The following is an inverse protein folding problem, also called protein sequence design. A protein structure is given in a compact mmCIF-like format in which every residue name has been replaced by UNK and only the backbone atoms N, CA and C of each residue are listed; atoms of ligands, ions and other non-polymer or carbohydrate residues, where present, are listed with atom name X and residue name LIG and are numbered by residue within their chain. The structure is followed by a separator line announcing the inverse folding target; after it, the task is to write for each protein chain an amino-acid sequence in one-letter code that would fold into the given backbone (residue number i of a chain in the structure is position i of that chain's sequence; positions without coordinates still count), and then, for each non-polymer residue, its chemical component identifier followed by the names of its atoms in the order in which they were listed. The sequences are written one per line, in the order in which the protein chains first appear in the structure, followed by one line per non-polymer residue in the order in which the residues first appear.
data_IF_278868337119
#
_entry.id   IF_278868337119
#
_cell.length_a   1.000
_cell.length_b   1.000
_cell.length_c   1.000
_cell.angle_alpha   90.00
_cell.angle_beta   90.00
_cell.angle_gamma   90.00
#
_symmetry.space_group_name_H-M   'P 1'
#
loop_
_entity.id
_entity.type
_entity.pdbx_description
1 polymer ?
#
# COMPACT_ATOMS: atom_id res chain seq x y z
N UNK A 1 35.59 15.60 -35.16
CA UNK A 1 35.52 16.45 -33.89
C UNK A 1 37.21 16.36 -34.49
N UNK A 2 37.55 18.15 -34.46
CA UNK A 2 39.37 18.41 -34.57
C UNK A 2 39.35 18.65 -33.38
N UNK A 3 39.15 18.00 -32.23
CA UNK A 3 39.80 17.88 -30.82
C UNK A 3 39.48 19.70 -30.80
N UNK A 4 39.56 20.78 -31.18
CA UNK A 4 38.96 22.22 -30.67
C UNK A 4 37.86 22.35 -30.61
N UNK A 5 37.33 23.33 -29.93
CA UNK A 5 35.58 24.13 -30.18
C UNK A 5 36.36 25.75 -30.50
N UNK A 6 35.05 25.72 -31.77
CA UNK A 6 35.05 26.84 -32.36
C UNK A 6 33.82 27.87 -31.54
N UNK A 7 34.04 28.98 -31.71
CA UNK A 7 33.07 30.02 -31.57
C UNK A 7 31.56 29.45 -31.50
N UNK A 8 31.39 29.11 -32.53
CA UNK A 8 29.60 28.61 -33.11
C UNK A 8 29.36 27.45 -32.42
N UNK A 9 30.36 26.23 -32.14
CA UNK A 9 30.07 24.95 -31.37
C UNK A 9 30.20 25.68 -30.27
N UNK A 10 30.68 26.51 -29.21
CA UNK A 10 30.30 26.81 -28.12
C UNK A 10 28.80 27.33 -28.22
N UNK A 11 28.76 28.27 -28.73
CA UNK A 11 27.49 28.66 -28.46
C UNK A 11 25.97 27.95 -29.22
N UNK A 12 26.64 26.24 -29.81
CA UNK A 12 25.22 25.74 -29.87
C UNK A 12 25.34 24.94 -28.68
N UNK A 13 26.42 25.04 -27.79
CA UNK A 13 26.60 23.75 -26.56
C UNK A 13 25.47 24.56 -25.41
N UNK A 14 25.35 25.82 -25.32
CA UNK A 14 25.39 26.95 -24.53
C UNK A 14 23.78 26.74 -24.66
N UNK A 15 22.95 26.74 -25.95
CA UNK A 15 21.80 27.19 -26.29
C UNK A 15 21.05 26.07 -26.12
N UNK A 16 21.60 24.42 -25.98
CA UNK A 16 21.10 23.47 -25.49
C UNK A 16 21.06 23.34 -24.20
N UNK A 17 22.36 23.56 -23.24
CA UNK A 17 22.63 23.90 -21.79
C UNK A 17 21.20 24.39 -21.74
N UNK A 18 20.77 25.57 -22.00
CA UNK A 18 19.70 26.61 -21.72
C UNK A 18 18.26 26.13 -21.76
N UNK A 19 18.14 25.57 -23.26
CA UNK A 19 16.96 24.79 -23.39
C UNK A 19 16.65 23.63 -22.52
N UNK A 20 17.57 22.58 -22.28
CA UNK A 20 17.38 21.56 -20.70
C UNK A 20 17.23 21.95 -19.39
N UNK A 21 17.98 23.44 -19.63
CA UNK A 21 17.61 24.01 -18.23
C UNK A 21 16.45 24.63 -17.97
N UNK A 22 15.33 24.50 -19.13
CA UNK A 22 14.18 25.59 -19.04
C UNK A 22 14.82 27.51 -19.17
N UNK A 23 15.95 27.72 -19.06
CA UNK A 23 16.42 29.08 -18.94
C UNK A 23 16.10 29.75 -20.24
N UNK A 24 15.18 30.88 -20.30
CA UNK A 24 15.22 31.82 -21.93
C UNK A 24 16.02 32.97 -21.54
N UNK A 25 16.66 33.26 -22.53
CA UNK A 25 17.53 34.59 -22.43
C UNK A 25 17.42 34.87 -23.95
N UNK A 26 17.23 36.30 -24.38
CA UNK A 26 17.87 36.92 -25.70
C UNK A 26 18.83 36.55 -26.22
N UNK A 27 18.95 36.26 -27.52
CA UNK A 27 19.84 35.62 -28.29
C UNK A 27 20.89 36.67 -28.16
N UNK A 28 20.94 37.82 -28.15
CA UNK A 28 22.07 39.03 -27.67
C UNK A 28 22.93 38.82 -26.80
N UNK A 29 21.75 38.32 -25.59
CA UNK A 29 22.66 37.99 -24.57
C UNK A 29 23.41 36.78 -24.21
N UNK A 30 22.86 35.78 -24.99
CA UNK A 30 23.71 34.33 -25.26
C UNK A 30 24.87 34.42 -26.10
N UNK A 31 24.69 35.68 -27.27
CA UNK A 31 26.03 35.60 -27.78
C UNK A 31 27.14 36.29 -27.31
N UNK A 32 26.82 37.55 -26.43
CA UNK A 32 27.63 38.12 -25.33
C UNK A 32 28.39 37.40 -24.63
N UNK A 33 27.29 36.12 -23.97
CA UNK A 33 28.02 35.13 -22.95
C UNK A 33 29.01 33.94 -23.39
N UNK A 34 28.12 33.93 -24.89
CA UNK A 34 29.25 33.06 -25.62
C UNK A 34 30.71 33.87 -25.47
N UNK A 35 30.98 35.19 -25.76
CA UNK A 35 31.82 35.58 -26.45
C UNK A 35 33.17 35.95 -25.30
N UNK A 36 32.26 36.56 -24.32
CA UNK A 36 32.88 36.26 -22.88
C UNK A 36 33.81 34.75 -22.29
N UNK A 37 32.70 34.44 -22.76
CA UNK A 37 33.56 32.47 -22.33
C UNK A 37 34.49 32.30 -22.84
N UNK A 38 34.12 32.50 -24.03
CA UNK A 38 35.37 32.35 -25.47
C UNK A 38 36.11 32.87 -25.02
N UNK A 39 36.50 34.27 -24.87
CA UNK A 39 37.66 35.42 -24.61
C UNK A 39 38.28 34.55 -23.40
N UNK A 40 37.47 34.13 -22.42
CA UNK A 40 38.10 34.01 -20.77
C UNK A 40 39.14 32.39 -21.22
N UNK A 41 38.32 31.54 -21.92
CA UNK A 41 38.88 30.36 -22.51
C UNK A 41 39.95 30.17 -23.33
N UNK A 42 39.82 30.78 -24.24
CA UNK A 42 41.10 30.89 -25.74
C UNK A 42 42.10 31.73 -25.06
N UNK A 43 43.39 30.99 -23.96
CA UNK A 43 44.46 31.93 -23.47
C UNK A 43 45.50 31.84 -24.47
N UNK A 44 45.92 31.05 -25.10
CA UNK A 44 46.95 31.56 -26.54
C UNK A 44 45.54 32.18 -27.39
N UNK A 45 44.92 32.88 -27.66
CA UNK A 45 44.08 33.72 -28.36
C UNK A 45 44.09 33.20 -30.52
N UNK A 46 44.16 31.60 -30.06
CA UNK A 46 44.47 31.34 -31.37
C UNK A 46 42.76 30.82 -31.98
N UNK A 47 41.53 31.33 -31.80
CA UNK A 47 40.42 31.48 -31.89
C UNK A 47 39.73 29.65 -32.11
N UNK A 48 40.30 29.04 -31.00
CA UNK A 48 39.96 27.53 -30.99
C UNK A 48 40.08 27.25 -29.25
N UNK A 49 39.27 26.78 -28.84
CA UNK A 49 39.21 26.33 -27.31
C UNK A 49 39.57 24.74 -27.23
N UNK A 50 41.11 24.81 -26.94
CA UNK A 50 41.53 23.29 -26.13
C UNK A 50 40.59 22.60 -25.16
N UNK A 51 40.62 21.25 -25.18
CA UNK A 51 39.85 20.22 -23.97
C UNK A 51 40.93 20.92 -22.63
N UNK A 52 41.73 21.17 -22.66
CA UNK A 52 42.23 21.27 -21.49
C UNK A 52 41.98 23.21 -20.89
N UNK A 53 41.88 23.67 -21.87
CA UNK A 53 41.69 25.18 -21.79
C UNK A 53 39.89 25.28 -21.46
N UNK A 54 39.11 24.76 -21.94
CA UNK A 54 37.61 24.73 -21.28
C UNK A 54 37.47 23.83 -20.24
N UNK A 55 38.38 22.87 -20.13
CA UNK A 55 38.32 21.63 -18.60
C UNK A 55 38.88 23.61 -17.68
N UNK A 56 40.14 24.03 -17.50
CA UNK A 56 40.62 25.02 -16.78
C UNK A 56 39.47 26.23 -16.42
N UNK A 57 38.60 26.88 -17.40
CA UNK A 57 37.96 27.54 -17.33
C UNK A 57 36.85 27.33 -16.38
N UNK A 58 36.08 25.78 -16.77
CA UNK A 58 34.80 25.31 -16.08
C UNK A 58 35.51 25.26 -14.45
N UNK A 59 36.54 24.50 -14.34
CA UNK A 59 36.75 24.68 -13.04
C UNK A 59 37.11 25.76 -11.87
N UNK A 60 37.63 27.13 -12.74
CA UNK A 60 37.68 28.28 -12.22
C UNK A 60 36.05 28.84 -12.18
N UNK A 61 35.12 28.46 -12.54
CA UNK A 61 34.04 28.87 -12.77
C UNK A 61 33.18 27.16 -11.91
N UNK A 62 33.28 26.87 -10.82
CA UNK A 62 32.55 24.85 -10.28
C UNK A 62 31.04 25.49 -10.97
N UNK A 63 30.27 26.70 -9.94
CA UNK A 63 29.09 26.89 -9.87
C UNK A 63 27.86 27.06 -11.61
N UNK A 64 29.19 27.16 -12.56
CA UNK A 64 28.64 26.90 -13.91
C UNK A 64 28.47 25.89 -14.12
N UNK A 65 29.60 25.02 -14.10
CA UNK A 65 29.94 23.46 -14.43
C UNK A 65 28.21 22.60 -13.74
N UNK A 66 28.39 23.08 -12.53
CA UNK A 66 27.04 22.11 -12.01
C UNK A 66 25.89 22.10 -12.93
N UNK A 67 25.79 24.04 -12.95
CA UNK A 67 24.12 24.37 -13.25
C UNK A 67 24.40 24.13 -15.33
N UNK A 68 25.39 23.96 -15.75
CA UNK A 68 25.46 23.84 -17.42
C UNK A 68 24.82 22.24 -17.21
N UNK A 69 25.65 21.34 -16.81
CA UNK A 69 24.93 20.15 -16.81
C UNK A 69 23.82 19.66 -15.45
N UNK A 70 23.11 20.28 -15.20
CA UNK A 70 21.68 19.15 -14.43
C UNK A 70 22.17 17.62 -14.70
N UNK A 71 23.62 17.42 -14.33
CA UNK A 71 23.91 15.83 -14.23
C UNK A 71 23.12 15.35 -12.92
N UNK A 72 21.77 14.58 -13.74
CA UNK A 72 21.59 13.49 -12.98
C UNK A 72 22.41 12.59 -12.31
N UNK A 73 23.79 12.45 -12.87
CA UNK A 73 24.57 11.77 -12.43
C UNK A 73 24.91 12.33 -10.95
N UNK A 74 24.53 13.56 -10.27
CA UNK A 74 25.10 13.92 -9.23
C UNK A 74 23.78 13.52 -8.65
N UNK A 75 22.68 13.25 -8.70
CA UNK A 75 20.76 12.77 -7.90
C UNK A 75 21.42 11.38 -8.03
N UNK A 76 22.20 10.64 -8.59
CA UNK A 76 22.22 9.15 -8.34
C UNK A 76 23.66 8.64 -7.77
N UNK A 77 24.27 10.23 -7.02
CA UNK A 77 25.66 10.04 -6.45
C UNK A 77 25.38 9.09 -4.90
N UNK A 78 25.61 8.82 -4.62
CA UNK A 78 24.60 7.97 -3.09
C UNK A 78 25.98 8.96 -2.09
N UNK A 79 25.34 9.56 -1.08
CA UNK A 79 25.59 10.99 0.27
C UNK A 79 27.31 9.53 0.67
N UNK A 80 28.26 10.40 0.49
CA UNK A 80 29.54 9.68 1.16
C UNK A 80 29.13 8.85 2.40
N UNK A 81 29.49 7.55 2.09
CA UNK A 81 29.39 6.64 2.73
C UNK A 81 29.35 7.35 4.64
N UNK A 82 28.18 7.52 5.33
CA UNK A 82 28.20 7.62 6.52
C UNK A 82 29.00 6.21 7.20
N UNK A 83 30.02 6.68 8.56
CA UNK A 83 30.36 5.25 9.02
C UNK A 83 29.34 4.85 10.21
N UNK A 84 29.17 3.40 9.34
CA UNK A 84 28.39 2.23 9.71
C UNK A 84 28.24 2.12 11.30
N UNK A 85 26.73 2.99 12.26
CA UNK A 85 27.09 2.45 13.62
C UNK A 85 27.31 1.15 13.52
N UNK A 86 27.95 0.85 14.72
CA UNK A 86 28.18 -0.58 15.19
C UNK A 86 26.96 -0.99 16.24
N UNK A 87 25.60 -0.03 16.22
CA UNK A 87 24.92 -0.48 17.30
C UNK A 87 23.92 -1.24 16.67
N UNK A 88 22.84 -2.41 16.95
CA UNK A 88 21.52 -2.74 16.32
C UNK A 88 20.55 -1.18 16.25
N UNK A 89 20.31 -1.19 14.92
CA UNK A 89 19.52 -0.11 14.66
C UNK A 89 18.18 -0.37 15.66
N UNK A 90 17.39 -0.81 15.94
CA UNK A 90 16.67 -1.47 16.96
C UNK A 90 16.75 -0.43 18.24
N UNK A 91 18.57 -0.19 18.79
CA UNK A 91 18.40 0.61 19.78
C UNK A 91 18.56 2.07 19.72
N UNK A 92 18.44 2.51 18.54
CA UNK A 92 19.31 3.88 18.32
C UNK A 92 17.75 4.68 18.30
N UNK A 93 18.23 5.90 19.22
CA UNK A 93 16.91 6.78 19.49
C UNK A 93 16.23 7.31 18.50
N UNK A 94 16.78 7.74 17.18
CA UNK A 94 16.35 7.61 15.86
C UNK A 94 15.12 6.77 15.64
N UNK A 95 15.40 5.53 15.62
CA UNK A 95 14.22 4.13 15.48
C UNK A 95 12.76 4.20 16.51
N UNK A 96 12.81 4.55 17.61
CA UNK A 96 12.44 5.27 18.80
C UNK A 96 11.44 5.72 17.97
N UNK A 97 11.96 7.31 17.97
CA UNK A 97 10.94 8.45 17.91
C UNK A 97 10.32 8.64 16.69
N UNK A 98 10.76 7.73 15.69
CA UNK A 98 10.42 7.49 13.77
C UNK A 98 9.12 6.55 14.48
N UNK A 99 9.30 5.09 15.10
CA UNK A 99 8.01 4.26 15.21
C UNK A 99 7.77 4.26 16.73
N UNK A 100 7.71 5.25 17.22
CA UNK A 100 7.02 5.32 18.81
C UNK A 100 5.35 5.53 18.52
N UNK A 101 5.16 5.94 17.34
CA UNK A 101 3.25 5.68 17.52
C UNK A 101 2.93 4.23 17.19
N UNK A 102 3.60 3.52 16.43
CA UNK A 102 3.28 2.24 16.21
C UNK A 102 3.88 0.94 17.66
N UNK A 103 4.81 1.58 18.37
CA UNK A 103 5.06 1.01 19.54
C UNK A 103 4.42 1.06 20.20
N UNK A 104 3.96 2.20 20.97
CA UNK A 104 2.75 2.61 21.34
C UNK A 104 1.57 1.63 21.31
N UNK A 105 1.19 1.80 20.08
CA UNK A 105 0.11 1.18 19.83
C UNK A 105 0.13 -0.59 19.92
N UNK A 106 1.21 -0.86 19.68
CA UNK A 106 1.23 -2.38 19.62
C UNK A 106 1.91 -2.90 20.96
N UNK A 107 2.27 -2.03 21.99
CA UNK A 107 2.37 -2.34 23.68
C UNK A 107 0.80 -1.98 24.06
N UNK A 108 0.40 -1.09 23.38
CA UNK A 108 -1.33 -1.31 24.41
C UNK A 108 -2.11 -2.37 23.73
N UNK A 109 -1.73 -3.03 22.62
CA UNK A 109 -2.65 -4.44 21.75
C UNK A 109 -2.03 -5.26 23.16
N UNK A 110 -0.93 -5.46 22.97
CA UNK A 110 -0.59 -6.73 23.96
C UNK A 110 -0.53 -6.83 25.27
N UNK A 111 -0.80 -5.51 25.76
CA UNK A 111 -1.39 -5.36 27.07
C UNK A 111 -2.95 -5.71 27.16
N UNK A 112 -3.66 -5.25 26.58
CA UNK A 112 -5.05 -5.63 26.55
C UNK A 112 -5.08 -6.92 26.06
N UNK A 113 -4.47 -8.10 25.07
CA UNK A 113 -4.18 -9.07 25.63
C UNK A 113 -3.85 -9.77 26.72
N UNK A 114 -3.39 -9.89 27.33
CA UNK A 114 -2.49 -9.81 28.71
C UNK A 114 -3.49 -10.00 29.94
N UNK A 115 -4.17 -8.60 29.56
CA UNK A 115 -5.19 -8.28 30.74
C UNK A 115 -6.37 -9.05 30.06
N UNK A 116 -7.08 -9.26 29.28
CA UNK A 116 -7.72 -10.21 28.91
C UNK A 116 -8.08 -11.64 28.96
N UNK A 117 -6.39 -12.01 28.79
CA UNK A 117 -6.51 -13.56 28.36
C UNK A 117 -6.37 -13.42 30.44
N UNK A 118 -5.91 -13.30 31.47
CA UNK A 118 -5.79 -12.93 32.68
C UNK A 118 -6.89 -13.03 33.47
N UNK A 119 -7.60 -12.02 33.10
CA UNK A 119 -9.05 -12.22 33.76
C UNK A 119 -10.16 -13.40 33.44
N UNK A 120 -10.01 -13.61 32.15
CA UNK A 120 -10.80 -15.08 31.72
C UNK A 120 -10.17 -16.29 32.11
N UNK A 121 -8.79 -16.66 32.57
CA UNK A 121 -8.01 -17.45 32.92
C UNK A 121 -8.39 -17.22 34.38
N UNK A 122 -7.97 -16.50 35.67
CA UNK A 122 -8.70 -16.08 37.03
C UNK A 122 -9.86 -16.73 36.92
N UNK A 123 -10.88 -16.08 36.17
CA UNK A 123 -12.81 -16.59 36.46
C UNK A 123 -12.61 -17.64 36.27
N UNK A 124 -11.96 -18.64 35.27
CA UNK A 124 -12.07 -20.31 34.91
C UNK A 124 -11.03 -20.87 36.16
N UNK A 125 -10.74 -20.30 37.21
CA UNK A 125 -9.25 -21.33 37.77
C UNK A 125 -9.62 -22.48 38.51
N UNK A 126 -10.96 -22.48 38.84
CA UNK A 126 -11.79 -23.97 39.09
C UNK A 126 -11.93 -24.96 38.29
N UNK A 127 -11.86 -25.00 36.80
CA UNK A 127 -11.91 -25.87 35.80
C UNK A 127 -10.62 -26.47 35.19
N UNK A 128 -9.48 -25.82 36.37
CA UNK A 128 -8.33 -26.63 35.75
C UNK A 128 -7.53 -25.62 34.62
N UNK A 129 -5.91 -26.27 35.02
CA UNK A 129 -5.01 -25.23 33.73
C UNK A 129 -5.41 -24.89 32.41
N UNK A 130 -6.31 -26.27 32.01
CA UNK A 130 -6.43 -26.60 30.04
C UNK A 130 -7.75 -25.11 29.82
N UNK A 131 -9.00 -25.59 31.16
CA UNK A 131 -10.04 -24.72 30.89
C UNK A 131 -9.48 -23.31 31.09
N UNK A 132 -8.36 -23.13 31.78
CA UNK A 132 -8.16 -21.34 32.32
C UNK A 132 -7.73 -21.03 30.54
N UNK A 133 -6.56 -21.89 30.04
CA UNK A 133 -6.06 -21.41 28.85
C UNK A 133 -7.07 -21.41 27.72
N UNK A 134 -7.73 -22.29 27.58
CA UNK A 134 -8.86 -22.23 26.71
C UNK A 134 -9.72 -20.97 26.35
N UNK A 135 -10.14 -20.55 28.02
CA UNK A 135 -11.60 -19.42 28.10
C UNK A 135 -10.56 -17.99 28.02
N UNK A 136 -9.01 -18.04 28.37
CA UNK A 136 -8.09 -17.41 28.32
C UNK A 136 -8.12 -16.67 26.39
N UNK A 137 -7.88 -17.85 26.00
CA UNK A 137 -7.58 -17.86 24.55
C UNK A 137 -9.26 -17.45 23.67
N UNK A 138 -10.26 -17.60 24.13
CA UNK A 138 -11.50 -17.34 23.66
C UNK A 138 -11.73 -15.84 24.15
N UNK A 139 -11.33 -15.21 24.66
CA UNK A 139 -11.60 -13.86 25.11
C UNK A 139 -10.71 -13.11 24.17
N UNK A 140 -9.32 -13.43 23.99
CA UNK A 140 -8.65 -12.94 22.78
C UNK A 140 -9.61 -12.38 21.66
N UNK A 141 -9.42 -13.93 21.14
CA UNK A 141 -10.19 -14.30 20.09
C UNK A 141 -11.45 -13.78 19.83
N UNK A 142 -12.33 -13.34 20.77
CA UNK A 142 -13.41 -12.34 20.42
C UNK A 142 -13.35 -11.34 20.40
N UNK A 143 -12.25 -10.66 20.84
CA UNK A 143 -11.64 -9.30 20.74
C UNK A 143 -11.21 -9.11 19.45
N UNK A 144 -9.96 -10.05 18.83
CA UNK A 144 -9.26 -9.58 17.75
C UNK A 144 -10.26 -9.93 16.50
N UNK A 145 -11.18 -10.91 16.71
CA UNK A 145 -11.87 -11.51 15.34
C UNK A 145 -13.43 -10.13 15.16
N UNK A 146 -13.26 -9.52 16.51
CA UNK A 146 -14.31 -8.58 15.78
C UNK A 146 -13.85 -7.23 15.54
N UNK A 147 -12.30 -6.76 15.81
CA UNK A 147 -11.69 -5.70 16.02
C UNK A 147 -11.25 -5.42 14.49
N UNK A 148 -10.68 -6.84 13.83
CA UNK A 148 -10.00 -6.72 12.87
C UNK A 148 -10.92 -6.50 11.71
N UNK A 149 -11.63 -5.97 11.61
CA UNK A 149 -12.99 -5.46 10.78
C UNK A 149 -13.10 -3.63 10.62
N UNK A 150 -12.55 -3.51 12.08
CA UNK A 150 -12.20 -2.05 11.80
C UNK A 150 -10.87 -1.78 11.18
N UNK A 151 -9.86 -2.45 11.43
CA UNK A 151 -8.99 -2.09 10.62
C UNK A 151 -9.37 -2.17 9.03
N UNK A 152 -9.98 -2.69 8.60
CA UNK A 152 -10.55 -2.77 7.67
C UNK A 152 -11.84 -1.52 6.42
N UNK A 153 -12.05 -1.03 7.65
CA UNK A 153 -12.69 0.38 7.70
C UNK A 153 -11.89 1.57 6.80
N UNK A 154 -11.77 1.48 5.87
CA UNK A 154 -10.49 2.18 4.61
C UNK A 154 -11.25 3.92 5.01
N UNK A 155 -12.40 3.70 4.95
CA UNK A 155 -13.02 5.32 4.29
C UNK A 155 -13.23 5.88 5.74
N UNK A 156 -14.01 5.14 6.89
CA UNK A 156 -13.65 5.68 7.98
C UNK A 156 -12.06 5.87 8.75
N UNK A 157 -11.20 5.32 8.31
CA UNK A 157 -9.87 5.28 8.57
C UNK A 157 -9.41 6.85 7.64
N UNK A 158 -9.95 6.86 6.97
CA UNK A 158 -9.41 8.10 5.87
C UNK A 158 -9.98 8.68 5.99
N UNK A 159 -11.42 9.26 6.58
CA UNK A 159 -11.97 10.32 7.19
C UNK A 159 -11.56 10.76 8.79
N UNK A 160 -10.74 10.04 9.75
CA UNK A 160 -10.42 9.88 10.85
C UNK A 160 -8.81 10.41 10.97
N UNK A 161 -8.12 10.09 9.32
CA UNK A 161 -7.07 10.94 9.17
C UNK A 161 -7.11 12.22 8.56
N UNK A 162 -8.39 12.90 7.60
CA UNK A 162 -8.39 13.30 7.28
C UNK A 162 -8.80 14.87 8.20
N UNK A 163 -9.46 14.50 8.95
CA UNK A 163 -9.83 15.44 9.95
C UNK A 163 -8.85 15.77 11.12
N UNK A 164 -7.30 15.43 10.79
CA UNK A 164 -6.50 15.44 12.05
C UNK A 164 -6.80 15.75 13.23
N UNK A 165 -7.65 14.71 13.76
CA UNK A 165 -8.02 14.13 15.20
C UNK A 165 -6.48 14.20 15.71
N UNK A 166 -6.31 14.39 17.27
CA UNK A 166 -5.61 14.00 18.17
C UNK A 166 -5.15 12.40 18.40
N UNK A 167 -6.00 11.43 17.61
CA UNK A 167 -6.19 9.81 17.62
C UNK A 167 -5.28 10.18 16.92
N UNK A 168 -5.12 10.26 15.64
CA UNK A 168 -4.81 10.28 14.15
C UNK A 168 -3.07 10.65 14.23
N UNK A 169 -2.87 11.64 15.45
CA UNK A 169 -1.57 11.51 15.76
C UNK A 169 -0.64 10.44 16.23
N UNK A 170 -1.44 10.03 17.25
CA UNK A 170 -0.85 8.78 18.04
C UNK A 170 -1.22 7.45 17.57
N UNK A 171 -2.28 6.88 16.43
CA UNK A 171 -2.04 5.94 16.34
C UNK A 171 -1.60 5.76 14.37
N UNK A 172 -0.80 5.00 14.12
CA UNK A 172 -0.81 4.91 12.96
C UNK A 172 -1.24 3.74 11.89
N UNK A 173 -2.80 5.29 11.61
CA UNK A 173 -3.73 4.38 10.72
C UNK A 173 -2.99 4.10 9.16
N UNK A 174 -1.93 4.73 8.47
CA UNK A 174 -1.49 4.30 7.50
C UNK A 174 -1.30 3.06 7.13
N UNK A 175 -1.18 2.36 8.30
CA UNK A 175 -0.09 0.95 8.42
C UNK A 175 -1.66 -0.17 8.80
N UNK A 176 -2.51 0.41 8.49
CA UNK A 176 -3.76 -0.34 9.18
C UNK A 176 -3.96 -2.21 8.34
N UNK A 177 -3.30 -2.04 6.91
CA UNK A 177 -3.50 -3.23 6.59
C UNK A 177 -2.13 -4.54 7.11
N UNK A 178 -1.14 -3.37 7.32
CA UNK A 178 -0.06 -4.59 8.38
C UNK A 178 -0.54 -5.04 9.43
N UNK A 179 -1.01 -3.77 10.27
CA UNK A 179 -1.80 -4.77 11.71
C UNK A 179 -2.95 -5.45 11.44
N UNK A 180 -3.87 -5.39 10.48
CA UNK A 180 -4.24 -6.83 10.11
C UNK A 180 -3.78 -7.78 9.44
N UNK A 181 -3.13 -7.81 8.65
CA UNK A 181 -1.90 -8.92 9.35
C UNK A 181 -1.36 -9.49 10.31
N UNK A 182 -0.62 -8.79 10.78
CA UNK A 182 -0.18 -8.92 12.50
C UNK A 182 -1.41 -9.88 13.30
N UNK A 183 -2.41 -9.18 13.06
CA UNK A 183 -3.58 -9.93 14.13
C UNK A 183 -3.98 -10.69 13.40
N UNK A 184 -4.24 -10.91 12.33
CA UNK A 184 -4.52 -12.48 11.28
C UNK A 184 -3.79 -13.39 11.90
N UNK A 185 -2.36 -13.36 12.56
CA UNK A 185 -1.41 -13.97 12.91
C UNK A 185 -1.54 -14.40 14.11
N UNK A 186 -2.17 -13.43 15.28
CA UNK A 186 -2.23 -13.81 16.09
C UNK A 186 -3.53 -14.63 16.63
N UNK A 187 -4.59 -14.24 15.35
CA UNK A 187 -5.84 -15.23 15.76
C UNK A 187 -5.53 -16.74 15.38
N UNK A 188 -4.53 -16.76 14.59
CA UNK A 188 -4.07 -18.07 14.13
C UNK A 188 -3.84 -19.03 15.22
N UNK A 189 -2.50 -18.51 15.95
CA UNK A 189 -1.97 -18.69 16.97
C UNK A 189 -2.61 -19.17 18.17
N UNK A 190 -3.75 -17.94 18.20
CA UNK A 190 -4.55 -18.11 19.77
C UNK A 190 -5.61 -18.85 19.45
N UNK A 191 -6.00 -19.55 17.96
CA UNK A 191 -7.10 -20.02 17.44
C UNK A 191 -6.64 -21.64 17.76
N UNK A 192 -5.67 -22.00 17.55
CA UNK A 192 -4.43 -23.28 17.25
C UNK A 192 -3.75 -23.61 19.15
N UNK A 193 -4.23 -22.65 19.79
CA UNK A 193 -3.77 -22.92 21.00
C UNK A 193 -4.94 -23.17 22.43
N UNK A 194 -6.12 -22.32 21.69
CA UNK A 194 -7.63 -22.37 21.99
C UNK A 194 -8.25 -23.97 21.72
N UNK A 195 -8.28 -24.56 20.73
CA UNK A 195 -8.51 -25.36 20.08
C UNK A 195 -7.34 -27.09 20.87
N UNK A 196 -6.21 -26.67 21.04
CA UNK A 196 -5.37 -27.93 21.80
C UNK A 196 -5.74 -27.62 23.16
N UNK A 197 -5.78 -26.74 24.59
CA UNK A 197 -6.59 -26.08 25.38
C UNK A 197 -7.84 -27.19 25.56
N UNK A 198 -8.63 -27.10 24.46
CA UNK A 198 -10.31 -27.95 24.45
C UNK A 198 -10.14 -29.25 24.27
N UNK A 199 -9.02 -30.05 22.99
CA UNK A 199 -9.11 -31.07 23.27
C UNK A 199 -8.45 -31.68 24.28
N UNK A 200 -7.53 -31.37 25.07
CA UNK A 200 -7.08 -32.09 26.44
C UNK A 200 -7.74 -32.11 27.25
N UNK A 201 -9.04 -30.51 27.58
CA UNK A 201 -9.73 -31.16 28.58
C UNK A 201 -10.76 -32.13 28.16
N UNK A 202 -11.22 -32.14 27.13
CA UNK A 202 -12.01 -33.08 26.28
C UNK A 202 -11.46 -34.47 26.71
N UNK A 203 -10.29 -34.92 26.43
CA UNK A 203 -9.53 -35.89 26.59
C UNK A 203 -9.13 -36.44 27.94
N UNK A 204 -9.20 -35.50 29.06
CA UNK A 204 -9.14 -35.52 30.18
C UNK A 204 -10.49 -35.82 30.95
N UNK A 205 -11.58 -35.33 30.22
CA UNK A 205 -12.65 -35.37 30.59
C UNK A 205 -13.33 -36.46 30.20
N UNK A 206 -12.93 -37.53 29.22
CA UNK A 206 -13.17 -38.75 28.55
C UNK A 206 -12.92 -40.00 29.34
N UNK A 207 -11.27 -39.50 29.68
CA UNK A 207 -11.11 -40.47 30.84
C UNK A 207 -11.50 -40.22 32.48
N UNK A 208 -12.42 -39.45 32.53
CA UNK A 208 -13.19 -39.34 33.97
C UNK A 208 -13.86 -40.57 34.39
N UNK A 209 -14.32 -41.84 35.07
CA UNK A 209 -14.68 -42.77 35.43
C UNK A 209 -16.70 -41.95 35.43
N UNK A 210 -16.73 -40.73 35.70
CA UNK A 210 -18.25 -40.37 35.64
C UNK A 210 -18.69 -39.85 34.76
N UNK A 211 -18.02 -39.66 33.46
CA UNK A 211 -18.38 -39.47 31.80
C UNK A 211 -19.04 -40.45 31.20
N UNK A 212 -20.73 -40.09 30.97
CA UNK A 212 -20.73 -40.94 29.89
C UNK A 212 -20.55 -41.25 28.07
N UNK A 213 -19.79 -40.32 27.71
CA UNK A 213 -19.29 -39.69 26.66
C UNK A 213 -18.09 -39.64 26.30
N UNK A 214 -17.75 -40.39 25.06
CA UNK A 214 -16.52 -41.02 24.02
C UNK A 214 -15.86 -39.41 23.90
N UNK A 215 -14.12 -39.41 23.68
CA UNK A 215 -13.85 -38.44 22.80
C UNK A 215 -14.01 -37.91 21.87
N UNK A 216 -14.83 -38.72 20.78
CA UNK A 216 -15.21 -38.29 19.81
C UNK A 216 -16.80 -37.85 19.39
N UNK A 217 -17.71 -38.42 20.46
CA UNK A 217 -18.68 -37.87 20.70
C UNK A 217 -18.69 -35.85 21.14
N UNK A 218 -17.85 -35.84 22.38
CA UNK A 218 -17.24 -34.59 22.98
C UNK A 218 -16.82 -33.32 21.91
N UNK A 219 -16.15 -34.13 20.61
CA UNK A 219 -15.31 -33.20 19.97
C UNK A 219 -16.21 -32.88 18.53
N UNK A 220 -16.77 -33.97 17.83
CA UNK A 220 -18.02 -33.73 16.86
C UNK A 220 -19.18 -33.91 16.62
N UNK A 221 -19.75 -34.11 17.89
CA UNK A 221 -21.18 -34.27 18.14
C UNK A 221 -21.77 -33.33 19.03
N UNK A 222 -23.34 -32.57 18.88
CA UNK A 222 -23.74 -32.49 20.02
C UNK A 222 -24.15 -32.69 21.29
N UNK A 223 -24.37 -33.86 21.29
CA UNK A 223 -24.89 -34.90 22.58
C UNK A 223 -24.59 -34.15 23.59
N UNK A 224 -22.98 -34.03 23.80
CA UNK A 224 -22.76 -33.34 25.05
C UNK A 224 -23.55 -31.75 26.05
N UNK A 225 -24.09 -30.98 24.83
CA UNK A 225 -24.98 -30.15 25.18
C UNK A 225 -23.68 -28.67 25.22
N UNK A 226 -22.67 -28.76 25.12
CA UNK A 226 -21.70 -28.04 25.15
C UNK A 226 -21.91 -27.07 24.38
N UNK A 227 -22.05 -25.66 24.75
CA UNK A 227 -22.06 -24.55 23.80
C UNK A 227 -23.12 -23.67 24.16
N UNK A 228 -24.26 -22.97 23.42
CA UNK A 228 -25.00 -22.22 23.39
C UNK A 228 -25.94 -22.99 22.81
N UNK A 229 -26.10 -22.55 20.98
CA UNK A 229 -26.99 -23.16 20.61
C UNK A 229 -27.21 -24.50 20.20
N UNK A 230 -27.91 -25.36 20.68
CA UNK A 230 -27.86 -26.99 21.01
C UNK A 230 -26.67 -27.84 21.25
N UNK A 231 -25.64 -27.28 21.69
CA UNK A 231 -24.60 -27.94 22.04
C UNK A 231 -23.23 -27.70 20.61
N UNK A 232 -23.94 -26.70 19.82
CA UNK A 232 -22.92 -26.59 18.52
C UNK A 232 -21.25 -26.24 18.48
N UNK A 233 -21.23 -26.22 20.38
CA UNK A 233 -19.90 -25.37 20.09
C UNK A 233 -18.10 -26.31 19.68
N UNK A 234 -18.19 -27.71 19.73
CA UNK A 234 -17.15 -28.53 19.20
C UNK A 234 -17.56 -28.40 17.81
N UNK A 235 -18.54 -28.99 17.17
CA UNK A 235 -18.53 -28.80 15.36
C UNK A 235 -18.52 -27.61 15.37
N UNK A 236 -18.74 -27.00 15.29
CA UNK A 236 -18.82 -25.05 15.01
C UNK A 236 -16.91 -25.02 15.32
N UNK A 237 -16.31 -25.08 16.06
CA UNK A 237 -15.26 -24.72 16.53
C UNK A 237 -14.62 -25.86 15.16
N UNK A 238 -14.67 -27.11 15.05
CA UNK A 238 -14.09 -27.78 14.09
C UNK A 238 -13.83 -27.10 12.88
N UNK A 239 -15.17 -26.50 12.30
CA UNK A 239 -15.35 -25.99 11.17
C UNK A 239 -14.81 -24.18 10.75
N UNK A 240 -14.86 -23.87 11.97
CA UNK A 240 -14.24 -22.44 12.38
C UNK A 240 -12.69 -22.63 11.77
N UNK A 241 -12.03 -23.81 12.68
CA UNK A 241 -10.54 -24.20 12.42
C UNK A 241 -10.48 -24.46 10.89
N UNK A 242 -11.02 -25.23 10.35
CA UNK A 242 -10.42 -25.61 9.14
C UNK A 242 -10.68 -24.54 8.06
N UNK A 243 -11.97 -23.99 8.26
CA UNK A 243 -11.75 -22.30 7.23
C UNK A 243 -11.00 -21.39 7.72
N UNK A 244 -10.89 -20.81 8.95
CA UNK A 244 -9.37 -20.11 8.77
C UNK A 244 -8.47 -20.34 8.55
N UNK A 245 -7.60 -22.04 8.43
CA UNK A 245 -6.74 -22.35 7.91
C UNK A 245 -6.67 -22.10 6.89
N UNK A 246 -7.88 -22.74 6.00
CA UNK A 246 -7.89 -22.33 4.28
C UNK A 246 -7.88 -20.99 4.09
N UNK A 247 -8.50 -20.13 4.71
CA UNK A 247 -8.33 -18.53 4.41
C UNK A 247 -7.21 -18.20 4.68
N UNK A 248 -6.51 -18.68 5.80
CA UNK A 248 -4.90 -18.22 5.68
C UNK A 248 -3.84 -18.46 4.79
N UNK A 249 -3.67 -20.11 4.44
CA UNK A 249 -2.92 -20.70 3.47
C UNK A 249 -3.19 -19.85 2.37
N UNK A 250 -5.01 -19.48 1.82
CA UNK A 250 -4.69 -18.96 0.62
C UNK A 250 -4.63 -17.77 0.84
N UNK A 251 -4.44 -17.31 1.99
CA UNK A 251 -4.29 -15.76 2.01
C UNK A 251 -2.63 -15.39 1.70
N UNK A 252 -1.95 -16.38 1.90
CA UNK A 252 -0.35 -16.04 2.00
C UNK A 252 0.39 -15.40 0.76
N UNK A 253 1.47 -14.71 0.95
CA UNK A 253 2.32 -14.00 0.13
C UNK A 253 2.09 -14.85 -1.24
N UNK A 254 2.68 -15.96 -1.38
CA UNK A 254 3.06 -16.90 -2.79
C UNK A 254 1.54 -16.42 -3.28
N UNK A 255 0.74 -17.25 -2.40
CA UNK A 255 -0.80 -17.15 -3.46
C UNK A 255 -1.27 -15.91 -3.72
N UNK A 256 -1.07 -14.64 -3.22
CA UNK A 256 -1.47 -14.21 -3.53
C UNK A 256 -0.55 -12.81 -4.76
N UNK A 257 0.92 -13.55 -4.59
CA UNK A 257 1.75 -13.09 -5.71
C UNK A 257 1.83 -13.81 -6.81
N UNK A 258 1.45 -15.28 -6.67
CA UNK A 258 1.28 -16.10 -7.84
C UNK A 258 0.23 -16.01 -9.15
N UNK A 259 -0.38 -14.87 -9.19
CA UNK A 259 -0.98 -13.95 -9.88
C UNK A 259 -2.93 -14.37 -10.10
N UNK A 260 -2.90 -15.56 -8.85
CA UNK A 260 -4.46 -16.10 -8.71
C UNK A 260 -5.13 -15.43 -7.58
N UNK A 261 -5.36 -13.54 -7.77
CA UNK A 261 -6.34 -12.94 -6.54
C UNK A 261 -7.05 -13.30 -6.96
N UNK A 262 -8.12 -13.78 -7.96
CA UNK A 262 -9.40 -14.45 -6.96
C UNK A 262 -9.54 -15.10 -6.03
N UNK A 263 -8.67 -16.01 -6.16
CA UNK A 263 -8.90 -17.40 -5.16
C UNK A 263 -8.09 -16.72 -3.70
N UNK A 264 -7.67 -15.72 -3.51
CA UNK A 264 -7.16 -14.72 -2.17
C UNK A 264 -8.59 -13.97 -1.84
N UNK A 265 -9.46 -13.19 -3.26
CA UNK A 265 -10.65 -12.77 -2.48
C UNK A 265 -11.84 -13.50 -2.56
N UNK A 266 -11.98 -14.83 -2.90
CA UNK A 266 -13.23 -15.85 -2.70
C UNK A 266 -12.68 -16.35 -1.18
N UNK A 267 -11.63 -16.63 -1.12
CA UNK A 267 -11.44 -17.62 0.33
C UNK A 267 -11.44 -16.92 1.22
N UNK A 268 -10.70 -15.49 1.01
CA UNK A 268 -11.53 -14.71 2.06
C UNK A 268 -12.48 -13.50 2.33
N UNK A 269 -13.18 -14.07 1.11
CA UNK A 269 -14.78 -13.59 1.52
C UNK A 269 -15.05 -15.11 2.74
N UNK A 270 -14.88 -15.98 3.22
CA UNK A 270 -15.66 -16.70 4.13
C UNK A 270 -15.28 -16.07 5.31
N UNK A 271 -14.88 -15.21 5.75
CA UNK A 271 -15.26 -14.27 7.00
C UNK A 271 -16.79 -14.36 6.92
N UNK A 272 -17.61 -14.05 6.26
CA UNK A 272 -18.72 -14.24 6.33
C UNK A 272 -19.61 -15.69 7.49
N UNK A 273 -19.67 -16.74 6.21
CA UNK A 273 -19.77 -18.29 6.92
C UNK A 273 -19.08 -18.19 8.19
N UNK A 274 -17.67 -17.41 8.34
CA UNK A 274 -17.02 -18.05 9.76
C UNK A 274 -17.76 -16.74 10.69
N UNK A 275 -18.23 -15.63 10.48
CA UNK A 275 -18.68 -14.74 11.98
C UNK A 275 -20.04 -15.08 12.30
N UNK A 276 -21.06 -16.07 11.10
CA UNK A 276 -21.96 -17.00 11.41
C UNK A 276 -21.86 -18.15 12.44
N UNK A 277 -21.01 -18.86 12.15
CA UNK A 277 -20.07 -20.04 12.85
C UNK A 277 -19.77 -19.54 14.35
N UNK A 278 -18.84 -17.97 14.42
CA UNK A 278 -18.04 -17.43 15.48
C UNK A 278 -19.58 -17.04 16.81
N UNK A 279 -20.76 -16.30 15.75
CA UNK A 279 -21.80 -16.46 16.56
C UNK A 279 -22.67 -17.87 17.17
N UNK A 280 -22.39 -18.58 16.67
CA UNK A 280 -23.19 -20.01 16.97
C UNK A 280 -21.99 -20.56 18.19
N UNK A 281 -20.59 -20.63 17.84
CA UNK A 281 -19.85 -21.12 18.72
C UNK A 281 -19.81 -20.78 20.04
N UNK A 282 -19.43 -18.97 19.97
CA UNK A 282 -19.13 -18.44 21.58
C UNK A 282 -20.76 -17.47 21.48
N UNK A 283 -21.17 -17.61 23.00
CA UNK A 283 -22.46 -17.54 23.43
C UNK A 283 -21.98 -15.58 23.67
N UNK A 284 -21.21 -15.09 23.94
CA UNK A 284 -20.99 -13.60 24.27
C UNK A 284 -20.62 -13.51 23.18
N UNK A 285 -19.46 -13.81 21.76
CA UNK A 285 -19.28 -13.16 20.11
C UNK A 285 -20.13 -12.30 19.67
N UNK A 286 -21.68 -11.95 19.85
CA UNK A 286 -22.33 -11.05 19.36
C UNK A 286 -22.30 -9.79 19.37
N UNK A 287 -21.81 -9.45 21.22
CA UNK A 287 -21.70 -8.87 21.69
C UNK A 287 -20.37 -7.75 21.08
N UNK A 288 -19.36 -8.66 21.25
CA UNK A 288 -18.00 -8.20 20.27
C UNK A 288 -18.41 -7.65 18.83
N UNK A 289 -19.34 -8.48 18.45
CA UNK A 289 -19.34 -8.21 16.86
C UNK A 289 -20.19 -7.30 16.44
N UNK A 290 -21.69 -6.75 17.44
CA UNK A 290 -22.11 -5.37 17.21
C UNK A 290 -22.09 -4.58 16.72
N UNK A 291 -21.08 -3.66 17.49
CA UNK A 291 -20.78 -2.08 17.06
C UNK A 291 -19.63 -2.33 15.82
N UNK A 292 -18.38 -3.07 15.66
CA UNK A 292 -17.71 -3.17 15.06
C UNK A 292 -18.48 -3.90 13.77
N UNK A 293 -19.43 -4.60 13.60
CA UNK A 293 -19.81 -5.55 12.42
C UNK A 293 -20.98 -4.36 11.87
N UNK A 294 -21.68 -3.59 13.05
CA UNK A 294 -22.86 -2.70 11.85
C UNK A 294 -21.77 -1.78 10.98
N UNK A 295 -20.94 -0.81 12.05
CA UNK A 295 -19.69 0.27 11.03
C UNK A 295 -19.36 -0.32 9.93
N UNK A 296 -18.96 -1.79 9.70
CA UNK A 296 -18.17 -2.16 8.62
C UNK A 296 -19.72 -2.60 7.25
N UNK A 297 -20.31 -3.21 7.69
CA UNK A 297 -21.68 -3.24 6.89
C UNK A 297 -22.17 -1.85 6.58
N UNK A 298 -22.24 -0.92 7.31
CA UNK A 298 -22.90 0.77 7.10
C UNK A 298 -21.61 1.06 5.71
N UNK A 299 -20.82 1.10 6.35
CA UNK A 299 -19.07 1.23 5.16
C UNK A 299 -19.25 0.83 4.25
N UNK A 300 -19.67 -0.99 4.01
CA UNK A 300 -19.90 -1.29 2.50
C UNK A 300 -20.88 -0.83 1.59
N UNK A 301 -21.97 -0.45 2.66
CA UNK A 301 -23.34 -0.37 1.67
C UNK A 301 -22.99 1.30 1.01
N UNK A 302 -22.37 1.66 1.69
CA UNK A 302 -22.28 3.71 1.22
C UNK A 302 -21.31 3.76 0.60
N UNK A 303 -20.42 2.28 0.61
CA UNK A 303 -19.19 2.34 -0.61
C UNK A 303 -19.76 1.49 -1.85
N UNK A 304 -20.89 0.68 -2.23
CA UNK A 304 -21.31 0.14 -2.99
C UNK A 304 -22.32 1.44 -3.60
N UNK A 305 -22.92 2.21 -2.80
CA UNK A 305 -23.72 3.48 -3.15
C UNK A 305 -22.46 4.32 -4.14
N UNK A 306 -21.28 4.80 -3.24
CA UNK A 306 -20.89 5.77 -4.42
C UNK A 306 -20.02 5.28 -5.36
N UNK A 307 -19.57 3.53 -5.44
CA UNK A 307 -18.99 3.03 -6.69
C UNK A 307 -19.66 2.99 -7.81
N UNK A 308 -21.33 2.84 -7.62
CA UNK A 308 -22.34 2.67 -8.49
C UNK A 308 -22.49 4.35 -9.06
N UNK A 309 -22.54 5.17 -8.68
CA UNK A 309 -22.45 6.99 -9.32
C UNK A 309 -21.15 7.16 -9.98
N UNK A 310 -20.41 6.23 -10.00
CA UNK A 310 -18.79 6.81 -10.69
C UNK A 310 -18.65 6.34 -11.57
N UNK A 311 -19.20 5.50 -12.63
CA UNK A 311 -18.80 4.74 -13.72
C UNK A 311 -17.64 6.10 -14.52
N UNK A 312 -16.16 5.37 -14.79
CA UNK A 312 -15.61 6.80 -15.01
C UNK A 312 -15.04 6.12 -16.70
N UNK A 313 -15.11 7.32 -17.65
CA UNK A 313 -14.72 6.59 -18.92
C UNK A 313 -12.92 7.22 -19.15
N UNK A 314 -12.46 6.25 -19.28
CA UNK A 314 -11.32 6.61 -19.46
C UNK A 314 -11.16 7.87 -21.01
N UNK A 315 -10.54 8.77 -20.90
CA UNK A 315 -10.28 9.28 -22.36
C UNK A 315 -9.53 9.25 -22.55
N UNK A 316 -8.08 9.02 -22.36
CA UNK A 316 -6.74 9.11 -23.16
C UNK A 316 -5.82 8.28 -22.22
N UNK A 317 -5.02 7.40 -23.08
CA UNK A 317 -4.11 6.51 -22.26
C UNK A 317 -2.62 6.76 -23.07
N UNK A 318 -1.42 6.91 -22.27
CA UNK A 318 -0.47 7.59 -23.04
C UNK A 318 0.46 6.36 -22.50
N UNK A 319 1.57 5.33 -23.21
CA UNK A 319 2.57 4.67 -22.40
C UNK A 319 3.97 5.66 -22.32
N UNK A 320 4.61 5.91 -21.33
CA UNK A 320 5.42 6.55 -20.92
C UNK A 320 6.64 5.83 -20.95
N UNK A 321 7.83 6.07 -20.94
CA UNK A 321 9.14 5.60 -20.62
C UNK A 321 9.36 5.00 -19.48
N UNK A 322 10.15 4.18 -19.04
CA UNK A 322 10.28 3.25 -17.49
C UNK A 322 8.95 2.63 -17.23
N UNK A 323 8.08 2.44 -17.98
CA UNK A 323 7.10 1.50 -17.81
C UNK A 323 6.25 2.13 -16.87
N UNK A 324 5.76 2.99 -17.45
CA UNK A 324 4.48 4.05 -16.74
C UNK A 324 3.16 3.83 -17.85
N UNK A 325 2.47 3.80 -16.99
CA UNK A 325 1.01 4.16 -17.72
C UNK A 325 0.15 5.58 -17.22
N UNK A 326 0.30 6.46 -18.25
CA UNK A 326 -0.57 7.74 -17.75
C UNK A 326 -2.12 7.73 -18.38
N UNK A 327 -3.13 7.95 -17.52
CA UNK A 327 -4.01 7.66 -17.74
C UNK A 327 -5.12 9.18 -17.28
N UNK A 328 -5.32 9.43 -18.35
CA UNK A 328 -6.66 10.35 -18.44
C UNK A 328 -7.93 9.88 -18.31
N UNK A 329 -8.63 10.14 -16.93
CA UNK A 329 -9.99 9.85 -16.32
C UNK A 329 -10.59 11.09 -16.64
N UNK A 330 -12.01 11.02 -16.99
CA UNK A 330 -13.16 12.22 -17.13
C UNK A 330 -13.24 12.63 -15.53
N UNK A 331 -13.29 13.71 -15.35
CA UNK A 331 -13.81 14.08 -14.17
C UNK A 331 -15.29 14.20 -13.84
N UNK A 332 -15.97 14.23 -12.65
CA UNK A 332 -16.97 14.35 -12.58
C UNK A 332 -17.31 15.13 -11.96
N UNK A 333 -18.66 15.80 -11.94
CA UNK A 333 -19.14 17.27 -11.95
C UNK A 333 -19.15 17.57 -10.14
N UNK A 334 -19.44 16.74 -9.92
CA UNK A 334 -19.01 16.87 -8.27
C UNK A 334 -17.85 16.67 -7.26
N UNK A 335 -16.87 16.07 -8.47
CA UNK A 335 -15.36 15.57 -7.30
C UNK A 335 -14.69 16.43 -7.53
N UNK A 336 -14.21 16.96 -6.02
CA UNK A 336 -13.55 17.88 -5.51
C UNK A 336 -12.20 16.51 -4.61
N UNK A 337 -11.05 17.33 -4.56
CA UNK A 337 -9.67 16.88 -4.12
C UNK A 337 -9.02 17.92 -4.22
N UNK A 338 -7.80 17.38 -3.24
CA UNK A 338 -6.64 18.58 -2.63
C UNK A 338 -5.47 17.82 -3.03
N UNK A 339 -4.57 18.77 -3.52
CA UNK A 339 -3.06 18.03 -4.05
C UNK A 339 -2.79 17.31 -2.90
N UNK A 340 -2.22 16.11 -3.63
CA UNK A 340 -1.73 15.19 -2.85
C UNK A 340 -2.56 13.79 -2.30
N UNK A 341 -4.18 13.94 -2.24
CA UNK A 341 -5.21 12.90 -2.81
C UNK A 341 -4.91 11.83 -3.50
N UNK A 342 -5.53 11.01 -3.40
CA UNK A 342 -5.67 9.59 -4.07
C UNK A 342 -7.16 8.91 -4.72
N UNK A 343 -6.89 8.19 -4.91
CA UNK A 343 -8.12 7.72 -5.51
C UNK A 343 -7.93 6.10 -5.73
N UNK A 344 -9.50 5.35 -5.53
CA UNK A 344 -9.13 3.74 -6.01
C UNK A 344 -9.53 3.57 -7.21
N UNK A 345 -8.54 2.72 -7.76
CA UNK A 345 -9.23 2.43 -9.23
C UNK A 345 -9.78 0.84 -9.51
N UNK A 346 -10.77 0.71 -10.29
CA UNK A 346 -11.10 -0.79 -10.76
C UNK A 346 -11.14 -0.52 -12.20
N UNK A 347 -10.48 -1.34 -12.85
CA UNK A 347 -10.47 -1.89 -14.38
C UNK A 347 -10.91 -3.40 -14.60
N UNK A 348 -12.60 -3.22 -14.45
CA UNK A 348 -13.13 -4.59 -14.99
C UNK A 348 -12.85 -5.43 -16.14
N UNK A 349 -12.10 -4.61 -16.79
CA UNK A 349 -11.19 -6.01 -17.93
C UNK A 349 -10.59 -6.20 -17.65
N UNK A 350 -9.49 -6.07 -16.52
CA UNK A 350 -8.33 -6.49 -16.28
C UNK A 350 -8.31 -7.19 -14.54
N UNK A 351 -9.59 -6.71 -13.93
CA UNK A 351 -9.46 -7.17 -12.72
C UNK A 351 -10.93 -7.25 -12.23
N UNK A 352 -12.17 -7.55 -12.66
CA UNK A 352 -13.12 -7.64 -11.99
C UNK A 352 -13.03 -6.91 -10.52
N UNK A 353 -12.55 -7.50 -9.01
CA UNK A 353 -12.60 -7.38 -8.00
C UNK A 353 -11.30 -6.69 -7.49
N UNK A 354 -10.31 -6.15 -8.07
CA UNK A 354 -9.11 -5.41 -7.36
C UNK A 354 -9.48 -4.14 -7.75
N UNK A 355 -8.91 -3.17 -6.15
CA UNK A 355 -9.22 -1.80 -6.46
C UNK A 355 -8.05 -1.48 -6.31
N UNK A 356 -7.14 -0.47 -6.49
CA UNK A 356 -6.28 0.16 -6.66
C UNK A 356 -5.74 1.37 -6.17
N UNK A 357 -5.43 2.08 -5.15
CA UNK A 357 -4.94 3.44 -5.27
C UNK A 357 -3.62 3.89 -5.59
N UNK A 358 -4.30 5.07 -6.31
CA UNK A 358 -3.65 5.52 -7.07
C UNK A 358 -3.39 7.41 -6.39
N UNK A 359 -2.24 8.03 -6.50
CA UNK A 359 -2.09 9.37 -6.06
C UNK A 359 -2.58 9.85 -7.63
N UNK A 360 -3.33 11.25 -7.21
CA UNK A 360 -3.40 11.72 -8.52
C UNK A 360 -2.46 13.23 -8.71
N UNK A 361 -2.16 13.19 -10.13
CA UNK A 361 -1.30 13.85 -10.44
C UNK A 361 -1.51 14.92 -10.62
N UNK A 362 -2.78 15.10 -11.36
CA UNK A 362 -3.56 16.59 -12.10
C UNK A 362 -3.50 17.10 -10.64
N UNK A 363 -4.08 18.84 -11.34
CA UNK A 363 -4.02 19.81 -10.51
C UNK A 363 -5.14 20.10 -10.25
N UNK A 364 -6.05 20.20 -8.83
CA UNK A 364 -7.11 20.37 -8.80
C UNK A 364 -8.27 22.02 -9.27
N UNK A 365 -7.55 22.58 -9.96
CA UNK A 365 -7.38 23.46 -10.73
C UNK A 365 -8.09 23.01 -12.31
N UNK A 366 -7.89 21.81 -12.72
CA UNK A 366 -7.94 21.34 -13.44
C UNK A 366 -9.36 20.86 -13.63
N UNK A 367 -10.17 21.15 -14.46
CA UNK A 367 -12.07 21.41 -14.22
C UNK A 367 -12.42 19.60 -14.99
N UNK A 368 -12.01 18.94 -16.33
CA UNK A 368 -12.09 18.44 -16.80
C UNK A 368 -12.03 16.94 -17.16
N UNK A 369 -10.49 16.57 -16.21
CA UNK A 369 -9.44 15.40 -16.40
C UNK A 369 -8.92 15.59 -15.20
N UNK A 370 -9.11 14.25 -14.94
CA UNK A 370 -8.09 13.61 -13.99
C UNK A 370 -7.17 12.67 -14.38
N UNK A 371 -5.64 13.17 -14.13
CA UNK A 371 -4.44 12.20 -14.42
C UNK A 371 -3.88 11.28 -13.66
N UNK A 372 -3.68 10.60 -13.47
CA UNK A 372 -2.85 9.51 -13.10
C UNK A 372 -1.40 8.71 -13.68
N UNK A 373 -0.74 8.48 -12.82
CA UNK A 373 0.72 7.78 -13.42
C UNK A 373 0.84 6.47 -12.51
N UNK A 374 0.50 5.43 -13.53
CA UNK A 374 0.82 4.32 -12.80
C UNK A 374 1.77 3.65 -13.11
N UNK A 375 2.78 3.19 -12.15
CA UNK A 375 4.05 2.29 -12.63
C UNK A 375 3.94 1.44 -12.15
N UNK A 376 4.63 0.52 -13.39
CA UNK A 376 4.56 -0.88 -13.88
C UNK A 376 5.03 -1.68 -12.95
N UNK A 377 4.87 -2.19 -11.72
CA UNK A 377 5.61 -2.92 -10.82
C UNK A 377 4.84 -4.19 -10.05
N UNK A 378 3.59 -4.25 -10.03
CA UNK A 378 3.01 -5.57 -9.78
C UNK A 378 2.30 -6.18 -10.92
N UNK A 379 1.47 -7.34 -10.48
CA UNK A 379 0.65 -7.92 -11.33
C UNK A 379 -0.29 -7.29 -12.57
N UNK A 380 -1.19 -6.62 -10.97
CA UNK A 380 -2.32 -5.91 -11.99
C UNK A 380 -1.50 -4.97 -12.86
N UNK A 381 -0.65 -4.11 -12.31
CA UNK A 381 -0.16 -2.92 -12.88
C UNK A 381 0.65 -3.39 -14.33
N UNK A 382 1.04 -4.36 -14.25
CA UNK A 382 1.96 -5.24 -15.35
C UNK A 382 0.74 -5.35 -16.46
N UNK A 383 -0.47 -6.00 -15.73
CA UNK A 383 -1.39 -6.52 -16.96
C UNK A 383 -2.07 -5.35 -17.54
N UNK A 384 -2.34 -4.09 -16.98
CA UNK A 384 -2.59 -2.79 -17.55
C UNK A 384 -1.72 -2.04 -18.23
N UNK A 385 -0.34 -2.11 -17.94
CA UNK A 385 0.41 -1.60 -19.28
C UNK A 385 0.44 -2.56 -20.39
N UNK A 386 0.41 -3.64 -20.30
CA UNK A 386 0.33 -4.84 -21.48
C UNK A 386 -0.97 -4.86 -22.24
N UNK A 387 -2.15 -4.69 -21.33
CA UNK A 387 -3.27 -4.41 -22.05
C UNK A 387 -3.26 -3.44 -23.18
N UNK A 388 -2.44 -2.58 -22.59
CA UNK A 388 -2.70 -0.98 -23.86
C UNK A 388 -1.51 -0.98 -24.38
N UNK A 389 -0.84 -1.81 -24.19
CA UNK A 389 0.23 -1.90 -25.47
C UNK A 389 -0.39 -2.73 -26.51
N UNK A 390 -0.59 -4.11 -26.15
CA UNK A 390 -1.64 -4.99 -27.06
C UNK A 390 -2.51 -3.97 -27.91
N UNK A 391 -3.03 -3.11 -27.74
CA UNK A 391 -4.29 -1.80 -28.45
C UNK A 391 -3.50 -1.12 -29.29
N UNK A 392 -2.52 -0.88 -29.01
CA UNK A 392 -1.73 -0.17 -29.89
C UNK A 392 -0.68 -1.02 -31.09
N UNK A 393 -0.97 -1.40 -31.37
CA UNK A 393 0.36 -2.37 -32.50
C UNK A 393 0.82 -1.52 -33.27
N UNK A 394 2.29 -1.70 -32.68
CA UNK A 394 3.51 -0.83 -33.59
C UNK A 394 2.65 0.09 -34.55
N UNK A 395 3.00 1.74 -34.61
CA UNK A 395 2.76 2.33 -35.33
C UNK A 395 3.78 3.71 -34.42
N UNK A 396 4.51 3.08 -33.82
CA UNK A 396 5.61 4.10 -32.95
C UNK A 396 6.90 4.59 -33.57
N UNK A 397 6.83 4.48 -35.07
CA UNK A 397 8.22 5.71 -35.74
C UNK A 397 7.61 6.77 -35.91
N UNK A 398 7.95 8.14 -34.83
CA UNK A 398 8.43 8.91 -35.44
C UNK A 398 6.98 10.04 -35.59
N UNK A 399 5.87 9.74 -35.66
CA UNK A 399 4.92 10.40 -35.42
C UNK A 399 3.94 11.16 -35.20
N UNK A 400 3.83 10.69 -33.37
CA UNK A 400 2.85 11.43 -32.89
C UNK A 400 2.69 12.34 -31.93
N UNK A 401 3.69 13.28 -31.96
CA UNK A 401 4.08 14.53 -31.20
C UNK A 401 3.27 15.70 -32.31
N UNK A 402 4.19 15.33 -33.66
CA UNK A 402 3.96 16.00 -35.01
C UNK A 402 2.51 15.60 -35.09
N UNK A 403 1.62 14.77 -35.27
CA UNK A 403 0.10 14.79 -35.50
C UNK A 403 -0.36 15.70 -33.93
N UNK A 404 -0.17 15.79 -33.18
CA UNK A 404 -0.34 16.68 -31.58
C UNK A 404 -0.57 17.91 -31.72
N UNK A 405 1.00 18.70 -32.48
CA UNK A 405 1.02 19.93 -32.99
C UNK A 405 0.62 20.17 -33.92
N UNK A 406 0.41 19.86 -35.02
CA UNK A 406 -0.73 19.40 -36.23
C UNK A 406 -1.92 20.16 -36.09
N UNK A 407 -2.97 19.35 -34.89
CA UNK A 407 -4.18 19.49 -34.78
C UNK A 407 -4.30 20.93 -33.65
N UNK A 408 -3.00 20.83 -32.93
CA UNK A 408 -3.21 22.24 -32.07
C UNK A 408 -3.38 23.35 -33.13
N UNK A 409 -2.40 23.66 -34.33
CA UNK A 409 -2.01 24.71 -34.88
C UNK A 409 -3.40 24.46 -35.48
N UNK A 410 -4.29 23.75 -36.52
CA UNK A 410 -5.74 23.99 -37.48
C UNK A 410 -6.67 24.12 -36.48
N UNK A 411 -6.36 24.05 -34.73
CA UNK A 411 -7.62 24.95 -34.15
C UNK A 411 -7.13 26.54 -33.60
N UNK A 412 -5.62 27.22 -34.09
CA UNK A 412 -5.46 28.30 -33.88
C UNK A 412 -6.08 29.19 -35.10
N UNK A 413 -6.53 28.65 -35.78
CA UNK A 413 -6.78 29.61 -37.66
C UNK A 413 -7.94 29.62 -37.82
#
# INVERSE_FOLDING_TARGET
GSGSIDVDELRTVLQSCMRESAISLPDEKLDQLTLALFESADKDCNGAITFDELRDELQRFPGVMENLTISAAHWLTPPAAQPRRRRPRLLTSAYWHNHRSHLLCLTAYTVLHVLLFALAASAHRARGPSAMVAKGCGQCLNFDCSFITVLMLRRCLTWLRLRATWLAQVLPLDRNIQFHQLMGYVVVVLSLVHTVAHVVNFALQAQSEDSPFRFWELLLTTRPGIGWVYGSASPTGVALLLLLVLMFACSSSCIRRSGHFEVFYWTHLSYFPMWILLILHGPNFWKWLLVPGILFFLEKIIGLAISHMGAFCIVEVNLLPSKVTHLLIERPPLFHYRPGDYLYLNVPSIARYEWHPFTISSAPEQKDTIWLHVRSEGQWTNRLYESFKMLCPMDCGSGQLSKSLKRRRSQRR
#
